data_IF_406506316500
#
_entry.id   IF_406506316500
#
_cell.length_a   1.000
_cell.length_b   1.000
_cell.length_c   1.000
_cell.angle_alpha   90.00
_cell.angle_beta   90.00
_cell.angle_gamma   90.00
#
_symmetry.space_group_name_H-M   'P 1'
#
loop_
_entity.id
_entity.type
_entity.pdbx_description
1 polymer ?
#
# COMPACT_ATOMS: atom_id res chain seq x y z
N UNK A 1 0.06 27.04 -7.81
CA UNK A 1 -1.41 27.91 -6.54
C UNK A 1 -2.54 28.16 -7.25
N UNK A 2 -2.50 28.85 -8.24
CA UNK A 2 -4.02 28.78 -9.89
C UNK A 2 -4.60 27.73 -9.92
N UNK A 3 -4.13 26.76 -10.28
CA UNK A 3 -5.31 25.65 -10.95
C UNK A 3 -5.50 25.01 -9.66
N UNK A 4 -4.78 24.97 -8.09
CA UNK A 4 -5.27 24.05 -7.38
C UNK A 4 -6.74 25.10 -6.88
N UNK A 5 -7.08 26.58 -7.10
CA UNK A 5 -7.87 27.33 -6.27
C UNK A 5 -8.92 27.18 -7.69
N UNK A 6 -8.59 26.76 -8.85
CA UNK A 6 -10.01 26.92 -10.10
C UNK A 6 -10.08 25.36 -9.40
N UNK A 7 -9.52 24.53 -9.49
CA UNK A 7 -10.11 22.59 -8.98
C UNK A 7 -10.80 23.02 -7.75
N UNK A 8 -10.74 23.37 -6.74
CA UNK A 8 -11.56 23.76 -5.57
C UNK A 8 -13.00 24.29 -6.46
N UNK A 9 -13.02 25.26 -7.06
CA UNK A 9 -13.85 26.33 -7.66
C UNK A 9 -14.54 25.41 -7.95
N UNK A 10 -14.15 24.69 -8.86
CA UNK A 10 -15.12 23.58 -9.74
C UNK A 10 -15.75 22.64 -9.18
N UNK A 11 -15.17 22.31 -7.68
CA UNK A 11 -15.79 20.95 -6.94
C UNK A 11 -16.63 21.49 -5.76
N UNK A 12 -16.47 22.96 -5.57
CA UNK A 12 -17.70 23.62 -4.89
C UNK A 12 -19.16 23.69 -4.87
N UNK A 13 -19.75 23.10 -5.64
CA UNK A 13 -21.37 22.60 -5.77
C UNK A 13 -21.06 20.96 -5.58
N UNK A 14 -20.35 20.44 -5.65
CA UNK A 14 -20.46 18.94 -4.88
C UNK A 14 -20.31 18.62 -3.76
N UNK A 15 -21.26 18.17 -3.10
CA UNK A 15 -21.77 17.89 -1.90
C UNK A 15 -20.90 17.14 -1.32
N UNK A 16 -20.42 17.54 0.18
CA UNK A 16 -19.56 16.46 0.62
C UNK A 16 -19.45 15.50 1.52
N UNK A 17 -18.23 14.51 1.38
CA UNK A 17 -18.52 12.94 1.96
C UNK A 17 -18.94 13.26 3.44
N UNK A 18 -19.71 12.00 3.76
CA UNK A 18 -20.16 12.25 5.03
C UNK A 18 -19.55 11.85 6.45
N UNK A 19 -18.32 11.31 5.93
CA UNK A 19 -17.00 10.78 7.23
C UNK A 19 -15.91 11.35 6.77
N UNK A 20 -15.89 12.28 5.56
CA UNK A 20 -14.39 13.22 4.83
C UNK A 20 -15.24 14.31 4.29
N UNK A 21 -15.84 15.38 4.67
CA UNK A 21 -16.24 16.60 4.84
C UNK A 21 -14.90 17.33 3.79
N UNK A 22 -13.93 17.16 4.53
CA UNK A 22 -12.45 18.07 4.15
C UNK A 22 -11.75 17.31 2.50
N UNK A 23 -12.62 16.49 2.18
CA UNK A 23 -11.65 15.48 1.41
C UNK A 23 -11.46 16.03 -0.20
N UNK A 24 -12.04 16.57 -0.68
CA UNK A 24 -11.79 17.56 -1.91
C UNK A 24 -11.89 18.84 -1.57
N UNK A 25 -11.57 19.32 -0.32
CA UNK A 25 -11.28 20.77 0.18
C UNK A 25 -9.73 20.91 0.56
N UNK A 26 -9.35 19.81 1.19
CA UNK A 26 -7.86 19.90 1.56
C UNK A 26 -6.93 20.15 0.32
N UNK A 27 -5.89 21.02 0.04
CA UNK A 27 -5.11 21.37 -0.74
C UNK A 27 -3.73 20.39 -1.27
N UNK A 28 -4.05 19.36 -0.09
CA UNK A 28 -3.01 18.22 -0.58
C UNK A 28 -3.63 16.73 -1.07
N UNK A 29 -4.75 16.82 -1.32
CA UNK A 29 -5.61 16.26 -1.89
C UNK A 29 -5.75 16.91 -3.70
N UNK A 30 -6.15 17.94 -3.75
CA UNK A 30 -6.80 18.48 -4.90
C UNK A 30 -4.89 18.53 -5.83
N UNK A 31 -4.03 18.65 -5.44
CA UNK A 31 -2.28 18.62 -5.40
C UNK A 31 -2.02 17.37 -6.16
N UNK A 32 -2.72 16.01 -5.37
CA UNK A 32 -2.32 14.53 -5.62
C UNK A 32 -3.55 14.47 -7.13
N UNK A 33 -4.63 14.80 -7.58
CA UNK A 33 -5.46 14.71 -8.43
C UNK A 33 -4.93 15.49 -9.62
N UNK A 34 -4.14 17.00 -9.17
CA UNK A 34 -3.70 17.61 -10.37
C UNK A 34 -2.33 16.82 -11.05
N UNK A 35 -1.53 16.78 -10.03
CA UNK A 35 -0.03 15.85 -10.27
C UNK A 35 -0.54 14.87 -10.83
N UNK A 36 -1.51 13.75 -10.80
CA UNK A 36 -2.09 12.58 -11.71
C UNK A 36 -2.46 12.64 -12.75
N UNK A 37 -3.07 13.77 -13.47
CA UNK A 37 -3.35 14.42 -14.41
C UNK A 37 -2.61 15.79 -15.26
N UNK A 38 -1.00 15.50 -14.82
CA UNK A 38 0.05 16.45 -15.41
C UNK A 38 -0.41 18.06 -15.76
N UNK A 39 -1.46 18.41 -14.29
CA UNK A 39 -1.79 19.60 -13.73
C UNK A 39 -2.84 20.13 -14.90
N UNK A 40 -3.49 18.92 -15.66
CA UNK A 40 -4.62 19.35 -16.32
C UNK A 40 -5.93 19.41 -15.48
N UNK A 41 -6.18 20.30 -15.13
CA UNK A 41 -7.58 20.96 -14.20
C UNK A 41 -8.60 20.26 -14.87
N UNK A 42 -9.63 19.60 -15.76
CA UNK A 42 -10.32 19.56 -16.60
C UNK A 42 -10.14 18.02 -16.20
N UNK A 43 -9.35 17.30 -16.36
CA UNK A 43 -9.08 15.50 -16.40
C UNK A 43 -9.17 15.51 -15.30
N UNK A 44 -8.81 16.59 -14.13
CA UNK A 44 -8.17 16.08 -12.87
C UNK A 44 -9.78 16.52 -11.92
N UNK A 45 -10.57 17.29 -12.46
CA UNK A 45 -12.16 17.64 -11.88
C UNK A 45 -12.72 15.91 -12.15
N UNK A 46 -12.67 15.49 -13.35
CA UNK A 46 -13.27 14.38 -13.95
C UNK A 46 -12.81 13.07 -12.96
N UNK A 47 -11.72 13.09 -12.74
CA UNK A 47 -11.24 11.32 -11.63
C UNK A 47 -11.42 11.85 -10.36
N UNK A 48 -11.01 13.75 -10.10
CA UNK A 48 -11.77 13.49 -8.34
C UNK A 48 -13.27 13.39 -7.87
N UNK A 49 -14.22 13.63 -9.22
CA UNK A 49 -15.58 13.90 -9.20
C UNK A 49 -15.94 12.02 -9.15
N UNK A 50 -15.27 11.30 -9.84
CA UNK A 50 -15.48 9.71 -10.01
C UNK A 50 -15.27 9.38 -8.93
N UNK A 51 -13.85 9.77 -8.10
CA UNK A 51 -13.25 9.50 -6.60
C UNK A 51 -14.56 9.68 -5.34
N UNK A 52 -14.65 10.83 -5.77
CA UNK A 52 -16.02 11.16 -4.65
C UNK A 52 -17.22 10.15 -4.75
N UNK A 53 -17.62 10.16 -6.04
CA UNK A 53 -18.79 9.25 -6.11
C UNK A 53 -18.51 7.76 -5.52
N UNK A 54 -17.12 6.71 -6.22
CA UNK A 54 -16.66 5.68 -5.85
C UNK A 54 -16.58 5.63 -4.01
N UNK A 55 -16.08 6.63 -3.47
CA UNK A 55 -16.55 7.02 -1.85
C UNK A 55 -17.51 6.57 -0.62
N UNK A 56 -18.50 7.29 -1.96
CA UNK A 56 -20.12 7.82 -1.59
C UNK A 56 -20.67 6.02 -1.51
N UNK A 57 -20.21 5.06 -2.84
CA UNK A 57 -21.22 4.33 -2.93
C UNK A 57 -20.20 3.14 -2.32
N UNK A 58 -18.86 2.86 -2.11
CA UNK A 58 -18.36 1.92 -1.08
C UNK A 58 -17.90 1.62 0.41
N UNK A 59 -17.92 3.41 0.37
CA UNK A 59 -17.93 3.53 1.86
C UNK A 59 -16.13 2.90 2.59
N UNK A 60 -15.26 3.44 2.06
CA UNK A 60 -13.88 2.94 1.98
C UNK A 60 -13.54 2.77 3.51
N UNK A 61 -13.90 4.01 4.55
CA UNK A 61 -13.74 4.01 5.71
C UNK A 61 -14.11 3.19 6.43
N UNK A 62 -15.23 2.78 6.23
CA UNK A 62 -16.21 1.46 6.66
C UNK A 62 -15.78 0.18 6.59
N UNK A 63 -15.18 0.08 5.10
CA UNK A 63 -14.64 -1.20 4.40
C UNK A 63 -13.92 -2.12 5.48
N UNK A 64 -14.82 -3.60 5.28
CA UNK A 64 -13.78 -4.49 6.10
C UNK A 64 -13.52 -5.94 5.68
N UNK A 65 -12.51 -6.52 5.65
CA UNK A 65 -12.51 -7.74 4.99
C UNK A 65 -13.18 -8.84 6.13
N UNK A 66 -14.09 -9.19 5.37
CA UNK A 66 -14.51 -11.18 6.26
C UNK A 66 -13.59 -11.49 6.05
N UNK A 67 -12.98 -12.05 4.93
CA UNK A 67 -11.88 -13.28 5.40
C UNK A 67 -10.35 -12.95 5.91
N UNK A 68 -10.66 -11.64 6.70
CA UNK A 68 -9.42 -11.87 7.88
C UNK A 68 -10.03 -11.59 8.91
N UNK A 69 -10.96 -11.75 9.00
CA UNK A 69 -12.12 -12.56 10.36
C UNK A 69 -12.02 -13.82 10.19
N UNK A 70 -13.11 -14.16 8.89
CA UNK A 70 -13.33 -16.14 8.94
C UNK A 70 -12.03 -16.90 9.02
N UNK A 71 -11.18 -16.45 8.20
CA UNK A 71 -10.17 -17.18 7.93
C UNK A 71 -9.01 -16.58 8.16
N UNK A 72 -8.70 -15.90 9.20
CA UNK A 72 -6.97 -15.42 9.18
C UNK A 72 -5.54 -16.00 8.73
N UNK A 73 -4.86 -15.43 8.26
CA UNK A 73 -3.89 -15.95 7.04
C UNK A 73 -4.43 -16.14 6.17
N UNK A 74 -5.70 -15.93 5.64
CA UNK A 74 -5.91 -16.43 4.01
C UNK A 74 -5.30 -14.69 3.25
N UNK A 75 -5.11 -13.71 3.89
CA UNK A 75 -4.14 -12.85 3.29
C UNK A 75 -3.12 -12.52 4.19
N UNK A 76 -1.46 -11.91 3.27
CA UNK A 76 -0.47 -12.10 4.25
C UNK A 76 -0.32 -10.42 4.06
N UNK A 77 -1.02 -10.06 3.76
CA UNK A 77 -0.88 -8.26 3.54
C UNK A 77 -1.09 -7.54 4.77
N UNK A 78 -0.06 -6.90 5.62
CA UNK A 78 -0.48 -6.31 6.58
C UNK A 78 0.61 -4.78 6.81
N UNK A 79 0.59 -3.70 7.25
CA UNK A 79 1.29 -2.99 7.52
C UNK A 79 2.35 -3.49 8.57
N UNK A 80 3.80 -3.11 8.90
CA UNK A 80 4.54 -4.14 9.52
C UNK A 80 5.11 -2.54 10.25
N UNK A 81 5.33 -1.70 9.88
CA UNK A 81 6.04 -0.19 10.33
C UNK A 81 5.97 0.88 9.77
N UNK A 82 7.04 1.63 10.06
CA UNK A 82 7.43 2.70 9.03
C UNK A 82 8.67 2.92 8.38
N UNK A 83 8.65 3.79 7.15
CA UNK A 83 10.02 3.81 6.34
C UNK A 83 10.54 5.15 7.72
N UNK A 84 11.94 5.79 6.99
CA UNK A 84 12.65 6.91 7.69
C UNK A 84 12.05 8.23 7.56
N UNK A 85 11.43 8.10 6.36
CA UNK A 85 10.36 9.11 6.15
C UNK A 85 9.01 9.34 6.74
N UNK A 86 8.38 8.02 7.39
CA UNK A 86 7.21 7.95 8.62
C UNK A 86 6.02 7.70 7.46
N UNK A 87 6.31 6.72 6.37
CA UNK A 87 5.23 6.49 4.99
C UNK A 87 5.11 4.92 6.21
N UNK A 88 3.92 4.47 5.63
CA UNK A 88 3.27 3.18 6.19
C UNK A 88 4.44 2.48 5.29
N UNK A 89 4.68 1.23 5.91
CA UNK A 89 5.35 -0.05 4.79
C UNK A 89 4.32 -1.24 5.09
N UNK A 90 3.70 -1.97 4.06
CA UNK A 90 2.52 -2.52 4.10
C UNK A 90 3.63 -3.72 3.11
N UNK A 91 3.74 -4.96 3.89
CA UNK A 91 4.18 -6.49 3.46
C UNK A 91 3.28 -7.23 3.00
N UNK A 92 3.71 -7.82 2.08
CA UNK A 92 3.07 -9.24 1.66
C UNK A 92 3.93 -10.13 0.93
N UNK A 93 3.31 -11.39 1.31
CA UNK A 93 4.65 -12.66 1.30
C UNK A 93 3.29 -13.82 -0.01
N UNK A 94 3.81 -13.99 -1.01
CA UNK A 94 3.17 -15.01 -1.72
C UNK A 94 3.27 -16.76 -0.98
N UNK A 95 4.13 -16.64 -0.17
CA UNK A 95 4.62 -18.18 0.77
C UNK A 95 3.62 -17.97 1.92
N UNK A 96 3.35 -17.27 2.55
CA UNK A 96 2.32 -16.61 3.73
C UNK A 96 0.36 -16.62 2.72
N UNK A 97 0.34 -16.72 1.81
CA UNK A 97 -1.00 -16.34 1.57
C UNK A 97 -2.09 -17.41 0.30
N UNK A 98 -2.78 -17.55 0.40
CA UNK A 98 -3.67 -18.37 0.03
C UNK A 98 -4.70 -17.64 -1.11
N UNK A 99 -4.23 -16.43 -2.20
CA UNK A 99 -4.97 -15.67 -2.11
C UNK A 99 -5.35 -15.85 -3.58
N UNK A 100 -4.92 -17.38 -4.36
CA UNK A 100 -5.43 -17.57 -5.32
C UNK A 100 -7.08 -17.95 -5.82
N UNK A 101 -7.81 -18.31 -4.48
CA UNK A 101 -8.65 -18.46 -4.46
C UNK A 101 -9.68 -17.28 -4.14
N UNK A 102 -9.13 -16.19 -4.46
CA UNK A 102 -9.92 -14.76 -4.05
C UNK A 102 -10.83 -14.40 -5.41
N UNK A 103 -11.77 -13.76 -5.56
CA UNK A 103 -12.31 -13.06 -6.47
C UNK A 103 -11.65 -11.73 -6.70
N UNK A 104 -11.55 -11.06 -7.35
CA UNK A 104 -11.10 -9.60 -8.02
C UNK A 104 -11.74 -8.71 -6.92
N UNK A 105 -12.79 -8.76 -6.36
CA UNK A 105 -13.89 -8.06 -5.81
C UNK A 105 -12.83 -8.11 -3.91
N UNK A 106 -12.61 -9.83 -3.55
CA UNK A 106 -12.63 -9.75 -2.50
C UNK A 106 -10.65 -9.03 -2.16
N UNK A 107 -10.14 -9.21 -3.52
CA UNK A 107 -8.83 -8.59 -2.99
C UNK A 107 -8.65 -6.96 -3.21
N UNK A 108 -9.94 -6.73 -4.06
CA UNK A 108 -10.08 -4.77 -3.92
C UNK A 108 -10.36 -4.37 -2.46
N UNK A 109 -11.09 -5.07 -1.94
CA UNK A 109 -11.87 -5.00 -0.67
C UNK A 109 -10.44 -5.05 0.60
N UNK A 110 -10.17 -6.00 0.43
CA UNK A 110 -8.82 -6.34 1.37
C UNK A 110 -7.65 -5.29 1.27
N UNK A 111 -7.32 -4.98 -0.18
CA UNK A 111 -6.73 -3.89 -0.30
C UNK A 111 -6.82 -2.60 -0.03
N UNK A 112 -8.32 -2.58 -0.03
CA UNK A 112 -8.97 -1.06 0.00
C UNK A 112 -8.95 -0.63 1.79
N UNK A 113 -9.30 -1.55 2.65
CA UNK A 113 -9.49 -1.74 3.58
C UNK A 113 -7.65 -1.23 4.78
N UNK A 114 -6.97 -2.49 4.51
CA UNK A 114 -5.48 -2.03 4.32
C UNK A 114 -4.55 -0.68 4.69
N UNK A 115 -4.92 -0.20 3.28
CA UNK A 115 -4.53 1.02 2.84
C UNK A 115 -5.67 2.18 3.20
N UNK A 116 -6.30 1.92 3.51
CA UNK A 116 -7.59 3.06 4.55
C UNK A 116 -6.62 3.33 6.08
N UNK A 117 -6.34 1.70 6.46
CA UNK A 117 -5.92 1.78 7.80
C UNK A 117 -4.60 2.56 7.70
N UNK A 118 -3.84 1.99 7.02
CA UNK A 118 -2.67 2.53 6.89
C UNK A 118 -2.28 4.05 7.01
N UNK A 119 -3.17 4.55 5.64
CA UNK A 119 -3.77 6.47 6.15
C UNK A 119 -3.70 6.77 6.97
N UNK A 120 -4.74 6.42 7.99
CA UNK A 120 -4.58 6.43 9.64
C UNK A 120 -4.01 6.90 10.33
N UNK A 121 -2.55 5.93 9.64
CA UNK A 121 -0.99 6.08 10.81
C UNK A 121 -0.21 7.00 10.19
N UNK A 122 -0.72 7.89 9.39
CA UNK A 122 0.46 8.42 8.52
C UNK A 122 0.66 9.75 9.45
N UNK A 123 1.65 10.05 9.96
CA UNK A 123 1.82 11.94 10.23
C UNK A 123 1.44 12.79 9.12
N UNK A 124 1.29 13.88 9.69
CA UNK A 124 1.58 15.42 9.30
C UNK A 124 2.57 15.28 7.79
N UNK A 125 2.09 15.91 6.84
CA UNK A 125 3.46 15.99 5.95
C UNK A 125 3.31 14.69 4.83
N UNK A 126 3.02 13.35 5.61
CA UNK A 126 3.05 11.87 5.07
C UNK A 126 1.88 11.76 3.71
N UNK A 127 2.22 11.48 2.69
CA UNK A 127 1.02 11.31 1.63
C UNK A 127 0.77 9.83 0.73
N UNK A 128 1.99 9.59 1.26
CA UNK A 128 2.12 8.05 0.42
C UNK A 128 2.83 6.87 1.31
N UNK A 129 2.63 5.44 0.85
CA UNK A 129 2.93 4.42 1.47
C UNK A 129 3.93 3.85 0.73
N UNK A 130 5.06 2.87 1.09
CA UNK A 130 5.99 1.65 0.61
C UNK A 130 5.42 0.19 0.47
N UNK A 131 5.38 -0.09 -0.43
CA UNK A 131 4.94 -1.64 -0.26
C UNK A 131 6.04 -2.53 -0.72
N UNK A 132 6.21 -3.83 -0.01
CA UNK A 132 7.63 -4.75 -0.09
C UNK A 132 6.48 -6.12 -0.22
N UNK A 133 6.88 -6.64 -1.39
CA UNK A 133 6.14 -7.79 -2.18
C UNK A 133 6.94 -9.14 -2.16
N UNK A 134 6.78 -10.02 -0.99
CA UNK A 134 7.85 -11.05 -1.00
C UNK A 134 7.63 -12.11 -2.07
N UNK A 135 8.12 -12.24 -3.64
CA UNK A 135 7.79 -13.30 -4.41
C UNK A 135 8.25 -14.63 -4.23
N UNK A 136 8.68 -14.49 -3.00
CA UNK A 136 8.97 -16.53 -2.74
C UNK A 136 7.81 -17.25 -2.69
N UNK A 137 7.50 -17.98 -3.01
CA UNK A 137 6.63 -19.92 -2.66
C UNK A 137 5.28 -19.26 -4.01
N UNK A 138 5.82 -17.63 -5.05
CA UNK A 138 4.87 -17.19 -6.37
C UNK A 138 4.90 -18.87 -7.17
N UNK A 139 3.91 -19.03 -7.55
CA UNK A 139 3.37 -20.28 -8.86
C UNK A 139 2.46 -19.63 -9.79
N UNK A 140 2.42 -20.48 -10.36
CA UNK A 140 1.21 -19.71 -11.77
C UNK A 140 -0.28 -20.13 -11.16
N UNK A 141 -0.42 -20.89 -10.04
CA UNK A 141 -1.79 -21.29 -9.58
C UNK A 141 -2.07 -20.45 -8.56
N UNK A 142 -1.00 -19.70 -7.88
CA UNK A 142 -1.14 -18.83 -6.61
C UNK A 142 -0.81 -17.35 -7.25
N UNK A 143 -0.29 -16.96 -8.79
CA UNK A 143 -0.89 -16.23 -9.57
C UNK A 143 -2.13 -15.36 -10.09
N UNK A 144 -3.02 -14.92 -10.46
CA UNK A 144 -3.75 -14.45 -10.89
C UNK A 144 -3.42 -12.90 -11.46
N UNK A 145 -3.21 -12.58 -12.62
CA UNK A 145 -3.49 -11.36 -13.24
C UNK A 145 -4.62 -10.47 -13.07
N UNK A 146 -5.71 -10.88 -13.33
CA UNK A 146 -6.97 -10.19 -12.79
C UNK A 146 -7.05 -9.26 -11.56
N UNK A 147 -6.54 -10.39 -10.05
CA UNK A 147 -6.78 -9.41 -8.75
C UNK A 147 -5.23 -8.79 -8.98
N UNK A 148 -4.23 -8.69 -9.53
CA UNK A 148 -3.41 -7.57 -9.57
C UNK A 148 -3.98 -6.19 -10.49
N UNK A 149 -4.67 -6.40 -11.74
CA UNK A 149 -5.26 -5.51 -12.62
C UNK A 149 -6.03 -4.84 -11.91
N UNK A 150 -7.42 -5.63 -11.20
CA UNK A 150 -8.44 -5.37 -10.35
C UNK A 150 -7.94 -4.21 -9.34
N UNK A 151 -6.80 -4.44 -8.49
CA UNK A 151 -6.36 -3.66 -7.54
C UNK A 151 -5.11 -2.26 -8.02
N UNK A 152 -4.82 -2.57 -8.87
CA UNK A 152 -3.98 -1.50 -10.27
C UNK A 152 -4.98 -0.45 -10.50
N UNK A 153 -6.34 -0.69 -11.03
CA UNK A 153 -7.28 -0.06 -11.24
C UNK A 153 -7.90 0.59 -10.17
N UNK A 154 -8.14 0.59 -8.96
CA UNK A 154 -8.86 1.08 -7.85
C UNK A 154 -7.17 2.02 -7.34
N UNK A 155 -6.35 1.43 -7.57
CA UNK A 155 -5.42 2.37 -6.76
C UNK A 155 -5.04 3.59 -7.48
N UNK A 156 -5.20 3.35 -9.36
CA UNK A 156 -4.65 4.32 -9.94
C UNK A 156 -5.88 5.20 -9.90
N UNK A 157 -7.23 5.01 -10.58
CA UNK A 157 -8.29 6.01 -10.56
C UNK A 157 -8.64 6.68 -8.71
N UNK A 158 -8.68 5.91 -7.68
CA UNK A 158 -8.67 6.69 -6.36
C UNK A 158 -8.09 6.62 -5.54
N UNK A 159 -7.17 6.46 -5.95
CA UNK A 159 -6.30 6.79 -4.67
C UNK A 159 -4.52 7.51 -5.71
N UNK A 160 -5.02 8.47 -6.41
CA UNK A 160 -3.96 8.48 -7.15
C UNK A 160 -2.37 9.71 -6.03
N UNK A 161 -1.27 9.28 -6.79
CA UNK A 161 0.24 9.90 -5.86
C UNK A 161 0.12 9.24 -4.71
N UNK A 162 -0.52 8.19 -3.71
CA UNK A 162 -0.39 7.54 -2.69
C UNK A 162 0.68 6.43 -2.70
N UNK A 163 0.81 6.28 -3.79
CA UNK A 163 2.14 4.90 -3.89
C UNK A 163 3.43 5.57 -3.98
N UNK A 164 3.97 5.76 -2.89
CA UNK A 164 5.95 6.35 -2.79
C UNK A 164 6.73 5.31 -3.61
N UNK A 165 6.69 4.26 -3.25
CA UNK A 165 7.66 2.78 -3.53
C UNK A 165 6.90 1.50 -3.62
N UNK A 166 7.43 0.52 -4.54
CA UNK A 166 7.22 -0.78 -4.20
C UNK A 166 8.46 -1.44 -4.10
N UNK A 167 8.91 -2.89 -3.69
CA UNK A 167 9.93 -2.99 -3.85
C UNK A 167 9.37 -4.67 -3.90
N UNK A 168 9.75 -5.81 -4.96
CA UNK A 168 9.59 -6.83 -5.35
C UNK A 168 10.63 -7.65 -5.12
N UNK A 169 10.39 -8.78 -3.87
CA UNK A 169 11.70 -9.22 -3.59
C UNK A 169 11.28 -10.62 -4.30
N UNK A 170 12.51 -11.69 -4.20
CA UNK A 170 13.06 -12.54 -4.62
C UNK A 170 11.89 -13.26 -5.87
N UNK A 171 12.22 -12.19 -6.97
CA UNK A 171 10.85 -12.09 -7.97
C UNK A 171 11.28 -13.52 -8.85
N UNK A 172 10.83 -14.24 -9.99
CA UNK A 172 10.69 -15.19 -10.38
C UNK A 172 10.16 -15.04 -12.17
N UNK A 173 10.33 -16.10 -12.63
CA UNK A 173 9.69 -16.08 -14.23
C UNK A 173 8.60 -16.01 -14.00
N UNK A 174 7.90 -16.34 -13.32
CA UNK A 174 6.21 -16.08 -13.37
C UNK A 174 5.67 -14.67 -12.90
N UNK A 175 6.35 -14.30 -11.71
CA UNK A 175 6.25 -12.70 -11.44
C UNK A 175 6.60 -12.23 -12.51
N UNK A 176 7.88 -11.89 -13.19
CA UNK A 176 8.19 -11.81 -14.53
C UNK A 176 6.90 -11.39 -15.99
N UNK A 177 6.67 -12.23 -15.87
CA UNK A 177 5.44 -12.82 -17.09
C UNK A 177 4.31 -11.92 -16.34
N UNK A 178 3.91 -12.05 -15.41
CA UNK A 178 2.61 -11.05 -14.56
C UNK A 178 3.13 -9.56 -14.43
N UNK A 179 4.37 -9.01 -14.48
CA UNK A 179 5.06 -7.89 -14.51
C UNK A 179 4.78 -7.41 -15.79
N UNK A 180 5.61 -8.07 -16.69
CA UNK A 180 5.35 -7.80 -18.13
C UNK A 180 4.02 -7.37 -18.60
N UNK A 181 3.02 -8.14 -18.10
CA UNK A 181 1.33 -7.59 -18.40
C UNK A 181 0.63 -6.91 -17.83
N UNK A 182 1.22 -6.65 -16.36
CA UNK A 182 0.42 -5.00 -16.14
C UNK A 182 1.08 -3.81 -16.14
N UNK A 183 2.64 -3.63 -16.17
CA UNK A 183 3.43 -2.46 -16.28
C UNK A 183 2.47 -1.98 -17.46
N UNK A 184 2.07 -2.13 -18.78
CA UNK A 184 1.94 -1.76 -20.34
C UNK A 184 0.45 -0.55 -19.40
N UNK A 185 -0.29 -1.18 -18.60
CA UNK A 185 -1.69 -0.42 -18.17
C UNK A 185 -1.23 0.66 -16.67
N UNK A 186 0.12 0.76 -16.38
CA UNK A 186 0.67 1.46 -15.13
C UNK A 186 1.50 2.86 -16.09
N UNK A 187 0.96 4.02 -15.27
CA UNK A 187 1.55 5.15 -15.68
C UNK A 187 3.54 5.60 -15.67
N UNK A 188 4.21 5.88 -16.23
CA UNK A 188 5.29 5.64 -16.20
C UNK A 188 6.27 6.03 -15.14
N UNK A 189 4.94 6.84 -14.24
CA UNK A 189 6.41 7.15 -12.96
C UNK A 189 5.40 6.31 -11.86
N UNK A 190 4.70 5.19 -12.19
CA UNK A 190 4.43 4.38 -11.24
C UNK A 190 5.27 3.12 -11.02
N UNK A 191 5.53 3.14 -12.49
CA UNK A 191 6.84 1.92 -12.93
C UNK A 191 7.90 2.47 -12.47
N UNK A 192 8.40 3.72 -12.33
CA UNK A 192 9.57 4.19 -11.94
C UNK A 192 9.89 3.91 -10.17
N UNK A 193 8.86 3.93 -9.44
CA UNK A 193 8.73 3.51 -8.77
C UNK A 193 8.99 1.84 -7.74
N UNK A 194 9.24 1.28 -9.08
CA UNK A 194 8.99 -0.14 -8.95
C UNK A 194 10.66 -0.82 -8.74
N UNK A 195 11.27 -1.43 -7.86
CA UNK A 195 12.43 -1.58 -7.91
C UNK A 195 12.16 -3.19 -7.68
N UNK A 196 13.11 -3.88 -8.56
CA UNK A 196 12.49 -5.60 -8.39
C UNK A 196 14.32 -6.09 -7.82
N UNK A 197 14.39 -6.70 -7.06
CA UNK A 197 15.56 -7.37 -6.62
C UNK A 197 15.24 -8.95 -5.97
N UNK A 198 16.51 -9.45 -6.13
CA UNK A 198 16.46 -11.18 -5.98
C UNK A 198 17.58 -11.42 -5.55
N UNK A 199 18.88 -10.89 -5.00
CA UNK A 199 20.20 -11.13 -4.07
C UNK A 199 19.80 -10.66 -2.77
N UNK A 200 20.19 -11.00 -1.79
CA UNK A 200 20.42 -11.10 0.11
C UNK A 200 20.37 -9.75 0.28
N UNK A 201 22.18 -9.48 -0.29
CA UNK A 201 23.19 -8.17 -0.12
C UNK A 201 22.26 -6.88 -0.96
N UNK A 202 21.64 -7.12 -2.19
CA UNK A 202 20.90 -5.96 -2.92
C UNK A 202 19.90 -5.49 -2.16
N UNK A 203 19.05 -6.57 -1.74
CA UNK A 203 18.09 -5.77 -0.93
C UNK A 203 18.12 -5.56 0.77
N UNK A 204 19.09 -5.98 1.39
CA UNK A 204 20.03 -5.72 2.35
C UNK A 204 20.50 -4.02 2.09
N UNK A 205 21.11 -3.72 1.76
CA UNK A 205 21.70 -2.39 1.12
C UNK A 205 20.26 -1.54 1.10
N UNK A 206 19.23 -1.77 0.00
CA UNK A 206 17.86 -1.08 -0.28
C UNK A 206 17.07 -1.21 0.78
N UNK A 207 17.58 -2.21 1.59
CA UNK A 207 16.30 -1.69 2.87
C UNK A 207 17.36 -0.62 4.09
N UNK A 208 18.42 -0.99 4.20
CA UNK A 208 19.19 0.31 5.06
C UNK A 208 19.56 1.50 4.20
N UNK A 209 19.07 1.77 2.79
CA UNK A 209 18.60 2.96 2.75
C UNK A 209 17.30 3.80 2.75
N UNK A 210 16.56 2.74 2.69
CA UNK A 210 14.88 3.43 3.06
C UNK A 210 13.95 3.04 4.88
N UNK A 211 14.91 2.42 5.11
CA UNK A 211 14.23 1.72 6.57
C UNK A 211 15.97 2.05 7.76
N UNK A 212 14.76 2.00 9.15
CA UNK A 212 15.93 2.03 10.05
C UNK A 212 16.17 0.72 10.56
N UNK A 213 16.79 0.62 11.20
CA UNK A 213 17.66 -1.06 11.80
C UNK A 213 16.35 -1.53 12.02
N UNK A 214 15.99 -1.43 12.76
CA UNK A 214 14.62 -2.43 13.30
C UNK A 214 13.77 -2.95 12.55
N UNK A 215 13.23 -1.86 11.59
CA UNK A 215 12.45 -3.10 10.23
C UNK A 215 13.23 -3.52 9.31
N UNK A 216 14.58 -2.85 9.04
CA UNK A 216 15.25 -3.90 8.35
C UNK A 216 15.53 -5.01 8.67
N UNK A 217 15.89 -4.98 10.28
CA UNK A 217 16.39 -6.44 10.85
C UNK A 217 14.46 -7.49 10.98
N UNK A 218 13.79 -6.89 10.88
CA UNK A 218 12.35 -7.59 10.80
C UNK A 218 11.84 -8.01 9.35
N UNK A 219 12.57 -7.17 8.56
CA UNK A 219 12.11 -7.73 7.10
C UNK A 219 13.26 -8.96 6.68
N UNK A 220 14.78 -8.93 6.98
CA UNK A 220 15.18 -9.90 6.82
C UNK A 220 14.80 -10.99 7.30
N UNK A 221 14.80 -11.08 8.69
CA UNK A 221 14.04 -11.96 9.26
C UNK A 221 12.69 -12.66 8.89
N UNK A 222 12.37 -11.75 8.26
CA UNK A 222 10.57 -12.59 8.05
C UNK A 222 10.83 -13.49 6.65
N UNK A 223 11.83 -12.55 5.59
CA UNK A 223 12.31 -13.13 4.32
C UNK A 223 12.71 -14.57 4.48
N UNK A 224 13.83 -14.77 5.71
CA UNK A 224 14.58 -16.07 6.05
C UNK A 224 13.70 -16.96 6.63
N UNK A 225 12.57 -16.38 7.64
CA UNK A 225 11.28 -17.24 7.62
C UNK A 225 10.74 -17.68 6.75
N UNK A 226 10.20 -17.19 5.70
CA UNK A 226 9.11 -17.64 4.02
C UNK A 226 10.20 -18.97 3.20
N UNK A 227 11.37 -19.02 3.51
CA UNK A 227 12.42 -19.83 3.25
C UNK A 227 12.28 -21.35 3.97
N UNK A 228 11.48 -21.57 5.05
CA UNK A 228 11.47 -22.76 5.76
C UNK A 228 10.06 -23.38 5.51
N UNK A 229 10.10 -24.73 5.26
CA UNK A 229 8.88 -25.51 4.90
C UNK A 229 8.88 -26.27 6.19
N UNK A 230 7.62 -26.55 6.58
CA UNK A 230 6.52 -25.52 6.39
C UNK A 230 6.50 -24.04 7.33
N UNK A 231 5.81 -23.41 6.78
CA UNK A 231 5.67 -22.41 8.02
C UNK A 231 5.55 -22.62 9.22
N UNK A 232 6.54 -21.42 10.14
CA UNK A 232 5.93 -21.62 11.18
C UNK A 232 4.52 -21.13 11.83
N UNK A 233 3.97 -21.78 13.40
CA UNK A 233 2.68 -21.48 13.48
C UNK A 233 2.45 -20.11 13.94
N UNK A 234 3.64 -19.23 14.34
CA UNK A 234 3.40 -18.08 14.32
C UNK A 234 3.08 -17.20 12.89
N UNK A 235 3.99 -17.33 11.87
CA UNK A 235 3.75 -16.83 10.19
C UNK A 235 2.80 -16.87 10.02
N UNK A 236 1.76 -18.33 9.97
CA UNK A 236 0.98 -18.40 9.82
C UNK A 236 -0.71 -17.96 10.26
N UNK A 237 -0.18 -17.78 11.61
CA UNK A 237 -1.13 -16.87 12.71
C UNK A 237 -0.73 -15.51 13.31
N UNK A 238 -0.04 -14.99 12.25
CA UNK A 238 0.86 -13.72 12.51
C UNK A 238 -0.27 -12.72 12.81
N UNK A 239 -2.06 -12.84 13.28
CA UNK A 239 -2.52 -11.99 13.81
C UNK A 239 -2.59 -11.85 15.35
N UNK A 240 -1.59 -13.08 15.55
CA UNK A 240 -2.14 -13.25 17.38
C UNK A 240 -0.47 -13.10 17.79
N UNK A 241 -0.49 -12.39 18.95
CA UNK A 241 0.76 -12.14 19.25
C UNK A 241 1.55 -13.38 19.79
N UNK A 242 2.61 -13.22 19.25
CA UNK A 242 3.72 -14.71 19.44
C UNK A 242 3.93 -14.91 20.66
N UNK A 243 4.19 -16.04 21.11
CA UNK A 243 4.52 -16.81 22.29
C UNK A 243 5.96 -16.04 22.83
N UNK A 244 6.27 -15.89 24.46
CA UNK A 244 6.96 -14.76 24.91
C UNK A 244 8.15 -15.43 25.11
N UNK A 245 8.49 -16.77 24.44
CA UNK A 245 10.01 -16.72 23.67
C UNK A 245 10.33 -16.57 22.34
N UNK A 246 9.22 -16.32 21.57
CA UNK A 246 9.34 -15.96 20.44
C UNK A 246 10.23 -14.51 19.96
N UNK A 247 11.29 -14.48 19.42
CA UNK A 247 11.99 -13.54 19.23
C UNK A 247 11.77 -12.44 17.79
N UNK A 248 10.93 -12.84 17.56
CA UNK A 248 10.21 -12.23 16.01
C UNK A 248 8.64 -11.98 16.40
N UNK A 249 8.30 -10.75 16.03
CA UNK A 249 6.42 -10.70 16.16
C UNK A 249 6.32 -10.32 14.48
N UNK A 250 5.64 -11.75 13.59
CA UNK A 250 5.72 -11.41 12.15
C UNK A 250 3.82 -10.81 12.53
N UNK A 251 3.35 -9.65 13.22
CA UNK A 251 2.67 -8.22 12.98
C UNK A 251 3.22 -7.29 12.30
N UNK A 252 4.84 -7.34 12.77
CA UNK A 252 5.63 -6.30 12.50
C UNK A 252 6.65 -5.70 13.54
N UNK A 253 7.16 -4.36 13.03
CA UNK A 253 8.46 -3.98 14.40
C UNK A 253 7.51 -3.32 15.26
N UNK A 254 8.55 -3.98 16.80
CA UNK A 254 7.83 -3.48 17.68
C UNK A 254 7.37 -1.83 17.69
N UNK A 255 8.16 -1.22 17.78
CA UNK A 255 7.88 0.32 17.87
C UNK A 255 6.38 0.22 17.28
N UNK A 256 5.99 -0.28 16.01
CA UNK A 256 4.68 -0.20 15.59
C UNK A 256 3.75 -1.13 16.65
N UNK A 257 4.10 -2.04 16.42
CA UNK A 257 2.93 -3.20 17.41
C UNK A 257 2.70 -2.17 18.48
N UNK A 258 3.33 -1.54 19.51
CA UNK A 258 3.64 -1.31 20.69
C UNK A 258 2.91 0.08 20.55
N UNK A 259 3.24 1.17 19.07
CA UNK A 259 1.94 1.86 18.95
C UNK A 259 0.86 2.06 18.91
N UNK A 260 0.62 1.16 17.79
CA UNK A 260 -0.69 1.22 17.26
C UNK A 260 -1.67 -0.38 17.33
N UNK A 261 -1.22 -1.85 17.63
CA UNK A 261 -1.55 -2.84 17.71
C UNK A 261 -2.04 -3.23 19.80
N UNK A 262 -1.00 -2.97 20.31
CA UNK A 262 -0.83 -3.35 21.43
C UNK A 262 -1.96 -2.05 22.46
N UNK A 263 -1.78 -0.84 21.93
CA UNK A 263 -2.47 0.34 22.27
C UNK A 263 -4.06 0.08 21.90
N UNK A 264 -3.93 -0.65 20.97
CA UNK A 264 -5.17 -1.08 20.26
C UNK A 264 -6.07 -1.72 21.35
N UNK A 265 -5.49 -2.68 21.78
CA UNK A 265 -5.88 -3.81 22.41
C UNK A 265 -6.44 -3.26 23.56
N UNK A 266 -5.41 -2.24 24.71
CA UNK A 266 -6.25 -1.91 25.76
C UNK A 266 -6.63 -1.40 25.89
N UNK A 267 -7.16 -0.36 24.65
CA UNK A 267 -8.07 1.23 24.75
C UNK A 267 -9.51 -0.07 24.55
N UNK A 268 -9.82 -1.35 24.09
CA UNK A 268 -10.58 -2.06 23.49
C UNK A 268 -10.95 -3.40 24.70
N UNK A 269 -10.11 -3.73 25.74
CA UNK A 269 -9.85 -5.66 26.40
C UNK A 269 -11.30 -5.16 27.15
N UNK A 270 -12.58 -4.64 26.58
CA UNK A 270 -14.10 -5.35 26.81
C UNK A 270 -14.97 -5.96 25.67
N UNK A 271 -14.00 -6.02 24.71
CA UNK A 271 -14.65 -6.49 23.15
C UNK A 271 -14.23 -8.30 23.48
N UNK A 272 -15.38 -8.80 22.90
CA UNK A 272 -15.54 -9.85 22.93
C UNK A 272 -14.88 -10.63 21.41
N UNK A 273 -14.37 -9.68 20.79
CA UNK A 273 -13.29 -10.46 19.79
C UNK A 273 -12.37 -9.17 19.69
N UNK A 274 -11.24 -9.80 19.74
CA UNK A 274 -9.81 -9.31 19.46
C UNK A 274 -9.69 -8.39 17.80
N UNK A 275 -9.46 -7.44 17.95
CA UNK A 275 -9.61 -6.91 16.41
C UNK A 275 -8.04 -7.87 15.96
N UNK A 276 -8.36 -7.76 14.45
CA UNK A 276 -7.33 -8.36 13.56
C UNK A 276 -6.17 -7.12 13.85
N UNK A 277 -4.80 -7.50 14.05
CA UNK A 277 -3.53 -6.45 13.76
C UNK A 277 -3.91 -5.59 12.98
N UNK A 278 -4.41 -5.87 11.98
CA UNK A 278 -4.84 -4.56 10.55
C UNK A 278 -5.75 -3.84 10.99
N UNK A 279 -6.72 -3.84 11.58
CA UNK A 279 -7.82 -3.24 12.17
C UNK A 279 -7.64 -2.30 13.23
N UNK A 280 -7.00 -1.13 12.80
CA UNK A 280 -6.76 -0.05 13.49
C UNK A 280 -8.31 0.93 13.46
N UNK A 281 -8.83 0.77 14.51
CA UNK A 281 -10.11 1.00 15.03
C UNK A 281 -11.55 1.03 14.57
N UNK A 282 -11.74 -0.14 13.82
CA UNK A 282 -13.34 -0.72 13.15
C UNK A 282 -13.94 -1.84 13.40
N UNK A 283 -14.01 -2.44 15.17
CA UNK A 283 -14.60 -3.47 15.45
C UNK A 283 -16.33 -2.45 15.50
N UNK A 284 -16.38 -1.19 15.51
CA UNK A 284 -17.42 -0.67 15.79
C UNK A 284 -17.94 0.30 14.79
N UNK A 285 -17.56 0.13 13.62
CA UNK A 285 -17.70 1.11 12.42
C UNK A 285 -17.99 2.69 12.91
N UNK A 286 -17.09 2.54 14.23
CA UNK A 286 -17.01 4.18 14.58
C UNK A 286 -15.33 4.49 14.06
N UNK A 287 -15.23 5.15 12.76
CA UNK A 287 -14.22 6.01 12.64
C UNK A 287 -13.42 6.65 13.86
N UNK A 288 -12.99 6.10 14.67
CA UNK A 288 -12.03 6.69 15.80
C UNK A 288 -10.88 6.95 15.44
N UNK A 289 -10.56 8.56 14.98
CA UNK A 289 -9.55 9.49 15.06
C UNK A 289 -8.78 9.03 16.25
N UNK A 290 -7.28 8.66 16.15
CA UNK A 290 -6.31 9.11 17.33
C UNK A 290 -6.51 10.54 17.04
N UNK A 291 -7.26 11.42 18.46
CA UNK A 291 -6.84 12.50 18.61
C UNK A 291 -5.43 12.41 19.19
N UNK A 292 -4.74 12.60 19.03
CA UNK A 292 -3.08 13.66 19.36
C UNK A 292 -3.50 14.81 20.27
N UNK A 293 -2.82 14.22 21.58
CA UNK A 293 -3.02 15.01 22.56
C UNK A 293 -2.63 16.82 21.80
N UNK A 294 -2.78 17.56 22.26
CA UNK A 294 -2.55 19.14 21.60
C UNK A 294 -1.25 19.25 21.98
N UNK A 295 -0.59 18.44 22.71
CA UNK A 295 0.84 18.73 23.27
C UNK A 295 1.66 18.06 22.09
N UNK A 296 1.39 16.29 22.09
CA UNK A 296 2.00 15.27 20.87
C UNK A 296 2.17 16.23 19.57
N UNK A 297 0.90 17.14 19.61
CA UNK A 297 0.65 17.46 17.80
C UNK A 297 1.96 18.68 17.64
N UNK A 298 2.34 19.78 19.03
CA UNK A 298 2.87 20.83 19.03
C UNK A 298 4.19 20.17 18.88
N UNK A 299 4.72 19.15 19.57
CA UNK A 299 5.67 18.48 19.41
C UNK A 299 6.44 18.38 17.87
N UNK A 300 5.51 17.23 17.24
CA UNK A 300 5.43 16.86 15.49
C UNK A 300 5.66 18.51 14.82
N UNK A 301 4.82 19.62 15.32
CA UNK A 301 5.01 21.06 14.21
C UNK A 301 6.52 21.37 14.32
N UNK A 302 7.39 21.16 15.90
CA UNK A 302 8.37 21.30 15.73
C UNK A 302 9.56 21.22 15.47
N UNK A 303 9.48 19.65 15.37
CA UNK A 303 10.24 18.51 15.26
C UNK A 303 10.37 18.93 13.04
N UNK A 304 9.27 19.14 12.60
CA UNK A 304 8.48 19.30 11.28
C UNK A 304 9.35 20.57 10.65
N UNK A 305 9.42 21.96 11.69
CA UNK A 305 9.92 22.97 11.15
C UNK A 305 11.44 23.14 11.43
N UNK A 306 12.30 22.01 12.10
CA UNK A 306 13.85 21.39 11.76
C UNK A 306 14.21 20.89 10.72
N UNK A 307 13.21 20.10 10.22
CA UNK A 307 13.08 19.39 9.04
C UNK A 307 13.41 19.52 7.82
N UNK A 308 12.59 20.91 7.67
CA UNK A 308 12.17 21.50 6.58
C UNK A 308 13.41 22.40 5.75
N UNK A 309 14.07 22.84 6.78
CA UNK A 309 15.31 23.47 6.86
C UNK A 309 16.43 22.70 5.99
N UNK A 310 16.59 21.22 6.23
CA UNK A 310 17.33 20.25 5.56
C UNK A 310 17.11 19.43 4.54
N UNK A 311 15.95 19.26 3.88
CA UNK A 311 15.98 19.24 3.02
C UNK A 311 16.18 19.66 1.37
N UNK A 312 16.33 20.50 0.99
CA UNK A 312 16.75 21.45 0.17
C UNK A 312 18.23 20.67 -0.61
N UNK A 313 19.30 20.01 -0.17
CA UNK A 313 20.04 19.97 -0.47
C UNK A 313 20.63 18.75 -1.03
N UNK A 314 19.93 17.43 -0.81
CA UNK A 314 19.48 16.04 -1.28
C UNK A 314 18.66 15.83 -2.49
N UNK A 315 18.74 16.11 -3.88
CA UNK A 315 17.89 15.47 -4.61
C UNK A 315 19.33 15.46 -5.77
N UNK A 316 20.57 14.65 -5.25
CA UNK A 316 21.44 13.80 -6.22
C UNK A 316 21.77 12.41 -5.63
N UNK A 317 20.62 11.58 -5.86
CA UNK A 317 21.40 10.05 -5.40
C UNK A 317 20.55 9.85 -7.22
N UNK A 318 22.27 8.99 -7.56
CA UNK A 318 22.35 8.70 -8.52
C UNK A 318 21.31 7.42 -9.04
N UNK A 319 21.20 7.54 -10.28
CA UNK A 319 20.41 6.07 -11.06
C UNK A 319 21.54 4.91 -10.77
N UNK A 320 20.91 3.96 -10.06
CA UNK A 320 21.40 2.73 -9.88
C UNK A 320 21.10 2.09 -11.11
N UNK A 321 21.55 1.84 -12.43
CA UNK A 321 21.60 1.11 -13.24
C UNK A 321 21.39 -0.09 -13.30
N UNK A 322 20.84 -0.93 -13.30
CA UNK A 322 20.69 -2.50 -13.08
C UNK A 322 20.48 -2.97 -14.79
N UNK A 323 21.54 -3.17 -14.78
CA UNK A 323 22.23 -3.50 -16.13
C UNK A 323 22.80 -4.81 -15.35
N UNK A 324 21.92 -5.99 -15.29
CA UNK A 324 22.23 -7.66 -15.24
C UNK A 324 20.97 -8.10 -16.35
N UNK A 325 21.44 -8.34 -17.65
CA UNK A 325 20.67 -8.90 -18.61
C UNK A 325 21.40 -10.40 -18.46
N UNK A 326 20.18 -10.71 -17.40
CA UNK A 326 20.39 -13.01 -17.43
C UNK A 326 19.48 -12.36 -18.60
N UNK A 327 20.07 -13.02 -20.18
CA UNK A 327 19.12 -13.13 -21.35
C UNK A 327 18.69 -15.00 -21.02
N UNK A 328 17.65 -15.08 -20.24
CA UNK A 328 16.65 -16.37 -20.24
C UNK A 328 15.71 -16.10 -20.46
N UNK A 329 15.01 -15.22 -21.47
CA UNK A 329 13.88 -15.20 -21.89
C UNK A 329 12.97 -16.86 -22.24
N UNK A 330 12.42 -16.90 -20.83
CA UNK A 330 11.35 -18.10 -21.26
C UNK A 330 9.78 -17.55 -22.16
N UNK A 331 9.52 -17.45 -23.33
CA UNK A 331 8.35 -16.59 -24.21
C UNK A 331 7.19 -17.67 -23.12
N UNK A 332 6.54 -17.32 -22.27
CA UNK A 332 5.52 -18.14 -21.59
C UNK A 332 4.20 -17.56 -22.94
N UNK A 333 3.72 -18.57 -23.36
CA UNK A 333 2.50 -17.83 -24.52
C UNK A 333 1.49 -17.66 -23.13
N UNK A 334 1.31 -16.82 -23.15
CA UNK A 334 0.43 -16.54 -22.15
C UNK A 334 -1.56 -16.90 -22.87
N UNK A 335 -2.01 -17.98 -22.54
CA UNK A 335 -3.33 -19.05 -23.18
C UNK A 335 -4.19 -17.44 -23.26
N UNK A 336 -4.81 -17.67 -24.25
CA UNK A 336 -6.13 -16.75 -25.28
C UNK A 336 -7.05 -15.91 -23.66
N UNK A 337 -7.34 -16.73 -22.75
CA UNK A 337 -8.07 -16.53 -21.62
C UNK A 337 -7.70 -15.66 -20.73
N UNK A 338 -6.19 -15.50 -20.68
CA UNK A 338 -5.52 -14.26 -20.34
C UNK A 338 -5.39 -12.72 -20.64
N UNK A 339 -6.20 -12.62 -22.05
CA UNK A 339 -6.07 -11.39 -22.54
C UNK A 339 -7.22 -10.97 -22.06
N UNK A 340 -6.52 -9.55 -21.43
CA UNK A 340 -7.39 -8.68 -20.78
C UNK A 340 -7.83 -7.47 -21.97
N UNK A 341 -9.51 -7.51 -21.92
CA UNK A 341 -9.50 -7.00 -23.26
C UNK A 341 -9.20 -5.31 -22.97
N UNK A 342 -8.92 -4.85 -24.35
CA UNK A 342 -8.44 -3.06 -24.57
C UNK A 342 -9.95 -2.75 -24.27
N UNK A 343 -10.35 -1.75 -23.61
CA UNK A 343 -10.79 -1.42 -23.71
C UNK A 343 -11.16 0.41 -24.59
N UNK A 344 -11.94 0.18 -25.70
CA UNK A 344 -12.56 0.85 -26.93
C UNK A 344 -12.37 2.29 -26.19
N UNK A 345 -11.65 3.27 -26.04
CA UNK A 345 -11.22 4.22 -25.70
C UNK A 345 -10.32 5.51 -26.00
N UNK A 346 -10.03 4.69 -27.53
CA UNK A 346 -8.93 5.77 -28.10
C UNK A 346 -9.15 5.28 -29.67
N UNK A 347 -10.80 5.42 -30.14
CA UNK A 347 -11.29 5.59 -31.65
C UNK A 347 -12.42 6.82 -31.82
N UNK A 348 -11.48 7.65 -31.91
CA UNK A 348 -12.69 8.60 -32.14
C UNK A 348 -12.22 10.01 -32.07
N UNK A 349 -10.50 10.37 -32.53
CA UNK A 349 -10.51 11.22 -33.60
C UNK A 349 -9.69 11.39 -34.41
N UNK A 350 -10.18 10.58 -35.88
CA UNK A 350 -9.77 11.06 -36.70
C UNK A 350 -10.80 11.10 -37.87
N UNK A 351 -11.40 12.01 -38.29
CA UNK A 351 -12.53 12.00 -39.16
C UNK A 351 -12.56 13.79 -39.37
#
# INVERSE_FOLDING_TARGET
MEKVAELRLRMSEVPPLEDEEDFFNNDQTLVRFLKAREWNVDDAEMLLKSTVEHRRSTKPLHMDCHWCHERPGHHSMRQVGFDESGRPVIYSSFAQASTHKNTVEDSVTHCTYLIENAKRTMGIGTSTWVWIIDCSGMTLTACNPKLGYGVTQVMSNHYPERLGLVICLNHNPVFQGVWKAIKVFLHPNTVAKMKLVRSKDKYLRLFQTYFDDELTNWLMEEIRLNKSKPLSKTQIEFWNPPDEQSKHDPRGCSSYITKFIDSFDRSHSSLTHRPHPNILGSLSGTVRTVSMSSEEQREREGLLSEHSNLVTDQEKTGNISDEDHDDSVVELEISPEFRIPVSEQSASKLS
#
